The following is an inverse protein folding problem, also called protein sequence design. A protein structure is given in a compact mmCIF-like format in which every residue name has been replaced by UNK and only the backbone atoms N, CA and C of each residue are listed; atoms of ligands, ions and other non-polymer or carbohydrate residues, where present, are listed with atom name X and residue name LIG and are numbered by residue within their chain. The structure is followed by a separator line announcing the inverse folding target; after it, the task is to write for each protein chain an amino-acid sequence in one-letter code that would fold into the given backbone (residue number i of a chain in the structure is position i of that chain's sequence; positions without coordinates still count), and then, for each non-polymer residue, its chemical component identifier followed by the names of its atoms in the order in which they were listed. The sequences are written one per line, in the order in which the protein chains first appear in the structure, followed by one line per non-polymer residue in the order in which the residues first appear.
data_IF_316303412517
#
_entry.id   IF_316303412517
#
_cell.length_a   1.000
_cell.length_b   1.000
_cell.length_c   1.000
_cell.angle_alpha   90.00
_cell.angle_beta   90.00
_cell.angle_gamma   90.00
#
_symmetry.space_group_name_H-M   'P 1'
#
loop_
_entity.id
_entity.type
_entity.pdbx_description
1 polymer ?
#
# COMPACT_ATOMS: atom_id res chain seq x y z
N UNK A 1 0.99 -12.97 -55.01
CA UNK A 1 1.14 -14.21 -54.25
C UNK A 1 2.34 -14.41 -53.17
N UNK A 2 3.33 -14.48 -53.58
CA UNK A 2 4.48 -14.70 -52.47
C UNK A 2 4.63 -13.23 -51.38
N UNK A 3 4.74 -12.07 -52.16
CA UNK A 3 4.74 -10.76 -51.08
C UNK A 3 3.60 -10.85 -50.30
N UNK A 4 2.28 -11.46 -50.79
CA UNK A 4 1.23 -11.49 -49.89
C UNK A 4 1.68 -11.99 -48.58
N UNK A 5 2.16 -12.87 -48.50
CA UNK A 5 2.19 -13.85 -47.96
C UNK A 5 3.75 -13.35 -46.81
N UNK A 6 4.89 -13.28 -47.55
CA UNK A 6 5.70 -13.12 -46.37
C UNK A 6 5.07 -11.62 -46.16
N UNK A 7 4.18 -10.41 -46.53
CA UNK A 7 3.51 -9.59 -45.33
C UNK A 7 2.63 -9.79 -44.11
N UNK A 8 2.14 -10.98 -44.65
CA UNK A 8 1.62 -11.28 -43.70
C UNK A 8 2.03 -12.02 -42.23
N UNK A 9 3.78 -12.99 -42.98
CA UNK A 9 4.37 -13.12 -42.01
C UNK A 9 4.89 -12.15 -41.53
N UNK A 10 5.23 -10.70 -41.74
CA UNK A 10 5.88 -10.19 -41.12
C UNK A 10 5.28 -9.45 -40.43
N UNK A 11 3.49 -9.04 -40.57
CA UNK A 11 2.30 -8.99 -39.36
C UNK A 11 2.48 -9.37 -38.43
N UNK A 12 1.99 -10.90 -38.93
CA UNK A 12 1.88 -11.83 -37.62
C UNK A 12 3.31 -11.99 -36.69
N UNK A 13 4.33 -11.73 -36.87
CA UNK A 13 5.52 -11.69 -35.98
C UNK A 13 5.57 -9.87 -35.07
N UNK A 14 5.35 -9.14 -35.95
CA UNK A 14 5.17 -7.72 -35.19
C UNK A 14 3.99 -7.92 -34.16
N UNK A 15 2.70 -8.77 -34.03
CA UNK A 15 1.47 -8.47 -33.61
C UNK A 15 2.25 -9.57 -32.34
N UNK A 16 2.74 -10.47 -32.04
CA UNK A 16 3.51 -11.57 -31.37
C UNK A 16 4.51 -10.81 -30.39
N UNK A 17 5.22 -9.91 -31.12
CA UNK A 17 5.92 -9.01 -30.54
C UNK A 17 5.25 -8.17 -29.33
N UNK A 18 4.34 -7.71 -30.06
CA UNK A 18 3.83 -6.38 -30.00
C UNK A 18 2.85 -7.23 -28.22
N UNK A 19 2.29 -8.24 -28.53
CA UNK A 19 1.72 -9.00 -27.63
C UNK A 19 2.51 -9.18 -26.16
N UNK A 20 3.41 -9.23 -26.35
CA UNK A 20 4.59 -9.80 -24.78
C UNK A 20 5.25 -8.57 -24.33
N UNK A 21 4.59 -7.28 -24.86
CA UNK A 21 4.86 -6.08 -24.18
C UNK A 21 3.62 -5.95 -23.56
N UNK A 22 2.62 -6.49 -24.11
CA UNK A 22 1.05 -5.64 -23.00
C UNK A 22 0.85 -7.19 -22.10
N UNK A 23 0.97 -6.20 -20.91
CA UNK A 23 0.72 -6.99 -19.52
C UNK A 23 -0.70 -7.79 -19.61
N UNK A 24 -0.95 -8.82 -19.46
CA UNK A 24 -1.83 -9.53 -19.79
C UNK A 24 -2.63 -9.91 -18.56
N UNK A 25 -4.12 -9.95 -18.27
CA UNK A 25 -4.74 -10.16 -16.96
C UNK A 25 -4.48 -11.17 -15.95
N UNK A 26 -3.70 -11.88 -16.40
CA UNK A 26 -3.24 -13.26 -16.03
C UNK A 26 -1.86 -12.80 -14.97
N UNK A 27 -0.90 -12.32 -15.98
CA UNK A 27 0.22 -11.26 -15.47
C UNK A 27 -0.22 -10.86 -14.22
N UNK A 28 -1.31 -9.72 -14.35
CA UNK A 28 -2.01 -8.39 -13.37
C UNK A 28 -2.31 -9.59 -11.83
N UNK A 29 -2.98 -11.02 -12.08
CA UNK A 29 -3.01 -11.08 -11.25
C UNK A 29 -2.17 -12.61 -9.82
N UNK A 30 -1.12 -12.63 -10.88
CA UNK A 30 -0.03 -13.61 -10.55
C UNK A 30 0.94 -12.43 -9.71
N UNK A 31 0.63 -11.11 -10.18
CA UNK A 31 1.28 -9.72 -9.81
C UNK A 31 0.72 -9.75 -8.19
N UNK A 32 -1.08 -9.54 -7.93
CA UNK A 32 -1.68 -9.50 -6.89
C UNK A 32 -1.38 -10.31 -5.88
N UNK A 33 -1.48 -12.39 -6.50
CA UNK A 33 -0.99 -13.26 -6.03
C UNK A 33 -0.21 -13.19 -4.78
N UNK A 34 1.38 -12.23 -5.71
CA UNK A 34 2.68 -12.42 -4.52
C UNK A 34 2.50 -11.30 -3.56
N UNK A 35 1.68 -10.29 -3.84
CA UNK A 35 1.39 -9.18 -2.79
C UNK A 35 0.28 -10.30 -1.35
N UNK A 36 -0.53 -11.27 -2.03
CA UNK A 36 -1.44 -11.62 -0.99
C UNK A 36 -0.74 -12.39 -0.76
N UNK A 37 -0.03 -13.23 -0.62
CA UNK A 37 0.91 -14.59 -0.65
C UNK A 37 1.94 -13.84 0.89
N UNK A 38 2.18 -12.64 0.87
CA UNK A 38 3.17 -11.91 2.07
C UNK A 38 2.27 -10.49 2.37
N UNK A 39 1.32 -10.76 3.02
CA UNK A 39 0.92 -9.28 2.93
C UNK A 39 1.53 -8.57 4.37
N UNK A 40 2.79 -9.19 5.26
CA UNK A 40 2.92 -8.41 5.87
C UNK A 40 4.06 -7.58 5.36
N UNK A 41 4.79 -8.26 4.45
CA UNK A 41 5.79 -7.30 4.04
C UNK A 41 5.52 -5.98 3.00
N UNK A 42 3.87 -6.33 2.84
CA UNK A 42 3.53 -5.21 2.17
C UNK A 42 3.00 -4.08 2.47
N UNK A 43 2.46 -4.75 4.25
CA UNK A 43 1.34 -3.91 4.88
C UNK A 43 2.23 -3.71 6.10
N UNK A 44 2.74 -2.76 6.45
CA UNK A 44 3.29 -2.83 8.20
C UNK A 44 2.43 -2.12 8.64
N UNK A 45 1.96 -2.76 10.41
CA UNK A 45 1.24 -1.60 11.17
C UNK A 45 1.98 -1.55 12.24
N UNK A 46 2.36 -0.46 12.98
CA UNK A 46 2.87 0.13 14.51
C UNK A 46 1.80 1.02 14.97
N UNK A 47 1.95 1.26 16.32
CA UNK A 47 1.94 1.59 17.33
C UNK A 47 2.23 3.15 17.43
N UNK A 48 1.96 4.39 17.27
CA UNK A 48 2.81 5.69 17.55
C UNK A 48 2.18 6.23 18.44
N UNK A 49 3.10 6.61 19.50
CA UNK A 49 2.65 7.40 20.72
C UNK A 49 2.87 8.48 20.21
N UNK A 50 2.33 9.66 20.37
CA UNK A 50 2.36 11.22 20.33
C UNK A 50 2.33 11.98 21.56
N UNK A 51 3.43 12.51 22.07
CA UNK A 51 3.08 13.36 23.62
C UNK A 51 2.92 15.12 22.40
N UNK A 52 1.81 15.56 22.81
CA UNK A 52 1.46 17.08 22.26
C UNK A 52 1.21 18.19 23.66
N UNK A 53 1.38 19.42 23.52
CA UNK A 53 1.58 20.53 24.57
C UNK A 53 -0.36 21.01 24.38
N UNK A 54 -0.61 22.17 24.77
CA UNK A 54 -1.68 22.08 24.75
C UNK A 54 -1.84 22.91 23.46
N UNK A 55 -1.38 23.53 22.69
CA UNK A 55 -1.38 23.67 21.60
C UNK A 55 -1.33 22.54 20.13
N UNK A 56 -1.55 21.55 20.59
CA UNK A 56 -0.97 20.35 19.62
C UNK A 56 0.00 20.41 18.82
N UNK A 57 0.94 20.98 19.69
CA UNK A 57 2.42 20.84 19.45
C UNK A 57 3.10 19.48 19.54
N UNK A 58 3.77 18.79 18.64
CA UNK A 58 4.58 17.33 19.45
C UNK A 58 5.87 18.00 20.24
N UNK A 59 5.99 17.66 21.77
CA UNK A 59 7.13 18.11 21.71
C UNK A 59 7.61 16.82 22.57
N UNK A 60 9.31 16.59 22.36
CA UNK A 60 9.60 15.02 22.73
C UNK A 60 9.72 14.96 24.44
N UNK A 61 10.69 13.98 24.51
CA UNK A 61 10.22 12.86 25.67
C UNK A 61 10.55 14.13 27.08
N UNK A 62 10.64 15.26 27.13
CA UNK A 62 11.21 16.16 28.00
C UNK A 62 9.74 15.94 28.67
N UNK A 63 9.82 15.75 30.49
CA UNK A 63 8.96 15.83 31.58
C UNK A 63 8.64 16.45 32.01
N UNK A 64 9.44 17.94 31.42
CA UNK A 64 8.65 19.23 32.33
C UNK A 64 7.91 19.97 31.64
N UNK A 65 7.79 19.23 30.50
CA UNK A 65 6.39 19.90 29.35
C UNK A 65 5.07 18.90 30.05
N UNK A 66 4.06 20.23 30.39
CA UNK A 66 2.71 18.96 30.52
C UNK A 66 2.18 18.77 29.08
N UNK A 67 1.89 17.16 28.95
CA UNK A 67 1.51 16.99 27.54
C UNK A 67 0.33 15.85 28.14
N UNK A 68 -0.22 15.99 26.91
CA UNK A 68 -1.42 14.71 26.29
C UNK A 68 -0.86 13.88 25.58
N UNK A 69 -0.83 12.25 25.95
CA UNK A 69 -0.79 11.65 25.01
C UNK A 69 -1.86 11.01 23.95
N UNK A 70 -1.38 11.15 22.45
CA UNK A 70 -2.34 10.43 21.75
C UNK A 70 -1.37 8.98 21.01
N UNK A 71 -2.52 8.27 21.10
CA UNK A 71 -1.74 6.72 20.40
C UNK A 71 -2.25 6.46 18.98
N UNK A 72 -1.77 6.47 18.11
CA UNK A 72 -2.28 6.09 16.78
C UNK A 72 -1.77 4.84 16.03
N UNK A 73 -2.52 4.46 15.25
CA UNK A 73 -2.25 3.24 14.48
C UNK A 73 -1.78 3.70 13.32
N UNK A 74 -0.77 3.94 12.66
CA UNK A 74 0.49 4.11 10.97
C UNK A 74 0.25 2.73 10.27
N UNK A 75 0.00 2.63 9.43
CA UNK A 75 -0.10 1.80 8.27
C UNK A 75 0.63 2.55 7.00
N UNK A 76 1.83 1.38 6.75
CA UNK A 76 2.87 1.97 5.74
C UNK A 76 2.67 0.82 4.62
N UNK A 77 2.50 0.95 3.27
CA UNK A 77 2.17 0.06 2.54
C UNK A 77 3.30 0.56 1.49
N UNK A 78 4.14 -0.56 1.53
CA UNK A 78 5.54 -1.14 -0.11
C UNK A 78 6.54 0.55 0.45
N UNK A 79 6.02 0.43 1.53
CA UNK A 79 7.64 1.75 1.52
C UNK A 79 7.57 3.05 1.04
N UNK A 80 6.66 3.25 0.30
CA UNK A 80 6.31 4.57 -0.72
C UNK A 80 5.17 5.33 0.06
N UNK A 81 3.95 4.48 0.53
CA UNK A 81 2.93 5.02 1.23
C UNK A 81 2.77 4.71 2.56
N UNK A 82 3.19 6.07 3.39
CA UNK A 82 2.54 5.93 4.75
C UNK A 82 1.15 6.98 5.17
N UNK A 83 0.27 6.15 5.95
CA UNK A 83 -0.94 6.92 6.28
C UNK A 83 -1.43 6.39 7.89
N UNK A 84 -1.43 7.88 8.36
CA UNK A 84 -1.66 7.39 9.98
C UNK A 84 -2.80 7.60 10.31
N UNK A 85 -3.57 6.69 10.90
CA UNK A 85 -4.92 6.94 11.47
C UNK A 85 -5.20 7.11 12.46
N UNK A 86 -6.11 7.33 13.36
CA UNK A 86 -6.94 7.08 14.91
C UNK A 86 -7.78 5.90 14.57
N UNK A 87 -7.79 4.96 15.32
CA UNK A 87 -8.75 4.37 15.92
C UNK A 87 -9.22 4.27 16.85
N UNK A 88 -10.66 4.97 16.73
CA UNK A 88 -11.57 5.14 17.70
C UNK A 88 -12.37 3.97 17.99
N UNK A 89 -12.05 3.23 18.93
CA UNK A 89 -12.47 2.63 19.56
C UNK A 89 -14.21 2.98 20.42
N UNK A 90 -15.22 2.24 20.31
CA UNK A 90 -16.26 2.66 21.04
C UNK A 90 -16.24 1.32 21.81
N UNK A 91 -16.16 1.62 23.33
CA UNK A 91 -16.59 0.56 24.16
C UNK A 91 -18.20 0.47 24.53
N UNK A 92 -19.10 -0.96 23.43
CA UNK A 92 -20.59 -0.76 24.03
C UNK A 92 -19.86 -1.10 25.18
N UNK A 93 -20.43 0.09 26.19
CA UNK A 93 -20.73 -0.12 28.06
C UNK A 93 -22.13 -1.54 28.18
N UNK A 94 -21.28 -2.14 29.06
CA UNK A 94 -21.59 -3.58 29.25
C UNK A 94 -23.32 -3.19 29.86
N UNK A 95 -24.39 -3.16 29.36
CA UNK A 95 -25.30 -3.21 30.08
C UNK A 95 -25.50 -4.34 31.38
N UNK A 96 -25.64 -4.05 31.99
CA UNK A 96 -26.00 -5.05 33.33
C UNK A 96 -27.66 -4.98 33.68
#
# INVERSE_FOLDING_TARGET
MREVKELLSATDEEIREARKEVETPDDTLLHLKRIMDSPADTLVVRRQSLRLDWKNVIVGDSRDIEANEITLAEFILNQDLQRSAVLVRFDRGARI
#
